data_IF_928821358781
#
_entry.id   IF_928821358781
#
_cell.length_a   1.000
_cell.length_b   1.000
_cell.length_c   1.000
_cell.angle_alpha   90.00
_cell.angle_beta   90.00
_cell.angle_gamma   90.00
#
_symmetry.space_group_name_H-M   'P 1'
#
loop_
_entity.id
_entity.type
_entity.pdbx_description
1 polymer ?
#
# COMPACT_ATOMS: atom_id res chain seq x y z
N UNK A 1 -15.51 -36.07 -6.99
CA UNK A 1 -14.29 -34.71 -7.26
C UNK A 1 -15.43 -33.96 -7.43
N UNK A 2 -15.57 -32.39 -6.88
CA UNK A 2 -16.45 -31.93 -7.32
C UNK A 2 -16.30 -31.14 -8.95
N UNK A 3 -17.39 -30.86 -9.49
CA UNK A 3 -17.10 -30.43 -10.87
C UNK A 3 -17.64 -28.96 -11.09
N UNK A 4 -16.14 -27.93 -11.51
CA UNK A 4 -16.42 -26.56 -11.64
C UNK A 4 -16.72 -26.49 -13.35
N UNK A 5 -18.09 -25.85 -13.44
CA UNK A 5 -18.46 -25.36 -14.89
C UNK A 5 -18.11 -24.05 -14.98
N UNK A 6 -17.44 -23.67 -15.90
CA UNK A 6 -17.03 -22.48 -16.66
C UNK A 6 -17.77 -22.02 -17.79
N UNK A 7 -18.29 -20.77 -17.38
CA UNK A 7 -19.25 -19.95 -18.43
C UNK A 7 -18.36 -20.01 -19.72
N UNK A 8 -18.55 -19.72 -20.66
CA UNK A 8 -18.10 -19.34 -21.71
C UNK A 8 -17.11 -17.98 -21.62
N UNK A 9 -16.10 -17.75 -22.12
CA UNK A 9 -14.65 -17.07 -22.15
C UNK A 9 -14.33 -16.84 -23.43
N UNK A 10 -14.24 -15.79 -23.76
CA UNK A 10 -14.08 -15.34 -25.74
C UNK A 10 -12.33 -15.88 -25.71
N UNK A 11 -11.38 -15.76 -25.19
CA UNK A 11 -10.02 -16.41 -25.14
C UNK A 11 -9.82 -17.79 -24.58
N UNK A 12 -10.26 -17.73 -22.85
CA UNK A 12 -9.56 -19.11 -22.66
C UNK A 12 -10.59 -20.28 -22.89
N UNK A 13 -11.84 -19.98 -23.05
CA UNK A 13 -13.02 -21.24 -23.01
C UNK A 13 -13.68 -20.73 -23.64
N UNK A 14 -13.84 -20.46 -25.03
CA UNK A 14 -14.69 -20.19 -26.20
C UNK A 14 -16.12 -20.77 -26.00
N UNK A 15 -16.57 -21.76 -25.81
CA UNK A 15 -17.66 -22.67 -25.72
C UNK A 15 -18.08 -23.12 -24.07
N UNK A 16 -17.42 -22.10 -23.31
CA UNK A 16 -16.87 -22.69 -21.80
C UNK A 16 -16.30 -23.98 -21.70
N UNK A 17 -16.14 -24.44 -20.46
CA UNK A 17 -15.49 -25.62 -20.47
C UNK A 17 -16.38 -26.53 -18.93
N UNK A 18 -15.82 -27.38 -18.59
CA UNK A 18 -15.96 -28.64 -17.56
C UNK A 18 -14.92 -28.84 -16.91
N UNK A 19 -14.24 -28.99 -15.86
CA UNK A 19 -13.03 -29.33 -15.44
C UNK A 19 -13.21 -30.20 -13.69
N UNK A 20 -12.98 -31.06 -13.41
CA UNK A 20 -13.15 -31.61 -12.19
C UNK A 20 -11.91 -31.69 -11.47
N UNK A 21 -11.66 -31.55 -10.21
CA UNK A 21 -10.89 -31.14 -9.11
C UNK A 21 -11.22 -32.19 -7.83
N UNK A 22 -10.06 -32.33 -6.88
CA UNK A 22 -10.01 -32.98 -5.67
C UNK A 22 -10.58 -31.71 -4.84
N UNK A 23 -11.58 -32.28 -3.95
CA UNK A 23 -12.04 -30.91 -3.06
C UNK A 23 -10.69 -30.26 -1.99
N UNK A 24 -10.75 -29.24 -2.07
CA UNK A 24 -8.89 -28.58 -1.45
C UNK A 24 -8.67 -27.90 -2.51
N UNK A 25 -8.39 -28.09 -3.57
CA UNK A 25 -7.61 -27.25 -4.31
C UNK A 25 -8.37 -25.94 -4.68
N UNK A 26 -7.14 -25.24 -4.95
CA UNK A 26 -7.83 -23.70 -5.38
C UNK A 26 -8.59 -23.40 -7.04
N UNK A 27 -9.77 -22.71 -6.77
CA UNK A 27 -10.34 -22.49 -7.94
C UNK A 27 -9.19 -22.05 -9.48
N UNK A 28 -7.90 -21.57 -9.21
CA UNK A 28 -7.42 -21.29 -10.05
C UNK A 28 -6.22 -22.85 -10.39
N UNK A 29 -5.89 -23.42 -9.51
CA UNK A 29 -5.29 -24.00 -9.75
C UNK A 29 -6.06 -25.38 -10.56
N UNK A 30 -7.03 -25.62 -10.29
CA UNK A 30 -7.86 -26.51 -10.66
C UNK A 30 -8.11 -26.57 -11.95
N UNK A 31 -8.05 -24.70 -12.70
CA UNK A 31 -8.24 -24.28 -13.81
C UNK A 31 -6.75 -24.25 -14.72
N UNK A 32 -5.92 -24.49 -14.12
CA UNK A 32 -4.51 -24.40 -14.77
C UNK A 32 -4.14 -25.85 -14.67
N UNK A 33 -4.25 -26.90 -14.29
CA UNK A 33 -4.29 -28.30 -14.52
C UNK A 33 -5.43 -29.24 -15.46
N UNK A 34 -5.93 -28.52 -15.55
CA UNK A 34 -6.82 -28.75 -16.98
C UNK A 34 -7.01 -27.78 -18.18
N UNK A 35 -5.66 -27.29 -18.33
CA UNK A 35 -5.30 -26.37 -19.46
C UNK A 35 -5.89 -24.94 -19.70
N UNK A 36 -6.91 -24.42 -18.55
CA UNK A 36 -7.36 -23.26 -18.42
C UNK A 36 -6.08 -22.22 -17.96
N UNK A 37 -6.02 -21.62 -18.84
CA UNK A 37 -4.79 -20.47 -18.51
C UNK A 37 -5.28 -19.31 -17.96
N UNK A 38 -6.11 -19.16 -16.72
CA UNK A 38 -6.47 -18.10 -15.80
C UNK A 38 -5.01 -17.29 -15.71
N UNK A 39 -5.13 -16.35 -15.81
CA UNK A 39 -3.70 -15.31 -15.52
C UNK A 39 -3.80 -15.02 -14.14
N UNK A 40 -2.78 -15.67 -13.48
CA UNK A 40 -1.95 -15.71 -11.82
C UNK A 40 -0.94 -14.63 -12.06
N UNK A 41 -1.03 -13.21 -11.81
CA UNK A 41 0.36 -12.84 -12.04
C UNK A 41 0.86 -12.45 -10.89
N UNK A 42 0.63 -12.81 -9.57
CA UNK A 42 1.13 -12.76 -8.15
C UNK A 42 1.72 -14.61 -7.88
N UNK A 43 1.48 -15.73 -8.93
CA UNK A 43 1.78 -17.06 -8.58
C UNK A 43 0.64 -17.38 -7.34
N UNK A 44 -0.56 -17.24 -7.26
CA UNK A 44 -1.23 -17.36 -6.34
C UNK A 44 -0.94 -17.02 -4.96
N UNK A 45 -0.32 -15.90 -4.68
CA UNK A 45 0.01 -15.69 -3.49
C UNK A 45 -0.71 -14.42 -2.82
N UNK A 46 -1.74 -14.39 -2.97
CA UNK A 46 -3.11 -13.62 -3.00
C UNK A 46 -2.43 -11.77 -3.03
N UNK A 47 -1.67 -11.83 -4.26
CA UNK A 47 -1.16 -10.07 -4.19
C UNK A 47 -1.22 -9.29 -5.38
N UNK A 48 -2.75 -10.36 -6.28
CA UNK A 48 -3.13 -9.35 -7.31
C UNK A 48 -4.70 -9.64 -7.79
N UNK A 49 -5.21 -9.25 -8.64
CA UNK A 49 -6.77 -9.50 -8.60
C UNK A 49 -7.18 -10.25 -9.98
N UNK A 50 -5.51 -10.75 -11.32
CA UNK A 50 -5.58 -11.15 -12.16
C UNK A 50 -6.23 -12.92 -12.46
N UNK A 51 -6.45 -13.16 -11.06
CA UNK A 51 -6.94 -14.93 -10.90
C UNK A 51 -8.69 -14.40 -10.85
N UNK A 52 -9.16 -13.46 -10.66
CA UNK A 52 -10.57 -13.31 -9.98
C UNK A 52 -11.64 -14.20 -11.11
N UNK A 53 -12.49 -14.62 -10.14
CA UNK A 53 -13.49 -15.51 -10.78
C UNK A 53 -14.78 -14.59 -10.45
N UNK A 54 -15.91 -14.97 -10.98
CA UNK A 54 -17.53 -14.64 -10.09
C UNK A 54 -17.77 -16.02 -10.18
N UNK A 55 -18.61 -16.42 -8.88
CA UNK A 55 -18.95 -17.65 -8.67
C UNK A 55 -20.93 -17.50 -8.80
N UNK A 56 -21.34 -18.10 -10.13
CA UNK A 56 -22.95 -17.92 -9.94
C UNK A 56 -23.26 -18.87 -9.04
N UNK A 57 -23.04 -20.28 -9.18
CA UNK A 57 -23.74 -21.20 -8.08
C UNK A 57 -22.73 -21.82 -7.68
N UNK A 58 -22.65 -22.33 -6.15
CA UNK A 58 -21.81 -23.10 -5.34
C UNK A 58 -21.14 -21.80 -4.38
N UNK A 59 -21.36 -21.01 -4.81
CA UNK A 59 -20.48 -19.88 -3.69
C UNK A 59 -20.47 -19.97 -1.90
N UNK A 60 -21.54 -20.28 -1.72
CA UNK A 60 -21.61 -20.86 -0.45
C UNK A 60 -20.96 -22.37 0.62
N UNK A 61 -20.37 -22.75 -0.57
CA UNK A 61 -19.66 -23.85 -0.19
C UNK A 61 -18.18 -23.82 -0.31
N UNK A 62 -17.52 -22.52 -0.45
CA UNK A 62 -16.38 -22.12 -0.78
C UNK A 62 -15.83 -21.99 0.89
N UNK A 63 -14.50 -21.79 1.10
CA UNK A 63 -14.09 -21.01 2.24
C UNK A 63 -14.40 -19.27 2.44
N UNK A 64 -14.57 -19.23 3.36
CA UNK A 64 -14.86 -17.63 3.91
C UNK A 64 -13.83 -16.82 3.03
N UNK A 65 -13.69 -15.46 2.49
CA UNK A 65 -12.83 -14.75 1.79
C UNK A 65 -11.84 -14.42 3.32
N UNK A 66 -10.57 -13.60 2.98
CA UNK A 66 -10.02 -13.55 4.37
C UNK A 66 -10.19 -12.03 3.70
N UNK A 67 -9.51 -11.28 5.27
CA UNK A 67 -9.45 -9.42 4.69
C UNK A 67 -8.53 -9.25 3.77
N UNK A 68 -7.49 -10.32 3.47
CA UNK A 68 -6.63 -9.82 2.27
C UNK A 68 -7.13 -9.59 0.69
N UNK A 69 -8.03 -10.92 0.91
CA UNK A 69 -8.64 -11.10 -0.70
C UNK A 69 -9.82 -10.11 -0.52
N UNK A 70 -10.37 -9.84 0.28
CA UNK A 70 -11.49 -8.69 0.03
C UNK A 70 -10.71 -7.21 -0.37
N UNK A 71 -9.32 -6.95 0.40
CA UNK A 71 -8.86 -5.58 -0.13
C UNK A 71 -8.17 -5.20 -1.74
N UNK A 72 -8.43 -6.83 -1.90
CA UNK A 72 -7.47 -6.65 -3.37
C UNK A 72 -9.04 -6.78 -4.09
N UNK A 73 -9.72 -7.22 -3.92
CA UNK A 73 -10.90 -7.68 -4.56
C UNK A 73 -11.86 -6.09 -4.74
N UNK A 74 -11.57 -4.74 -4.00
CA UNK A 74 -12.29 -3.77 -4.46
C UNK A 74 -11.84 -3.40 -5.28
N UNK A 75 -10.39 -3.91 -5.88
CA UNK A 75 -9.94 -3.05 -7.50
C UNK A 75 -9.41 -3.83 -8.47
N UNK A 76 -10.51 -5.13 -8.24
CA UNK A 76 -10.50 -6.05 -9.24
C UNK A 76 -12.01 -5.63 -10.34
N UNK A 77 -11.60 -5.70 -11.73
CA UNK A 77 -12.33 -5.26 -12.97
C UNK A 77 -13.96 -5.99 -12.90
N UNK A 78 -14.76 -5.50 -13.22
CA UNK A 78 -16.07 -5.85 -12.60
C UNK A 78 -16.37 -6.70 -11.53
N UNK A 79 -15.95 -6.33 -10.49
CA UNK A 79 -16.29 -6.93 -9.02
C UNK A 79 -18.17 -6.95 -9.00
N UNK A 80 -18.17 -8.27 -8.76
CA UNK A 80 -19.49 -8.52 -8.11
C UNK A 80 -19.83 -9.00 -6.72
N UNK A 81 -20.56 -9.07 -6.07
CA UNK A 81 -20.78 -9.64 -4.65
C UNK A 81 -20.46 -10.91 -4.61
N UNK A 82 -20.27 -11.66 -5.64
CA UNK A 82 -20.14 -13.06 -5.65
C UNK A 82 -18.51 -13.73 -6.18
N UNK A 83 -17.99 -12.28 -6.30
CA UNK A 83 -16.33 -12.32 -6.45
C UNK A 83 -15.58 -13.10 -5.37
N UNK A 84 -14.63 -13.74 -6.05
CA UNK A 84 -13.60 -14.44 -5.20
C UNK A 84 -11.86 -14.16 -6.29
N UNK A 85 -11.17 -13.99 -5.32
CA UNK A 85 -9.64 -14.40 -6.14
C UNK A 85 -9.58 -16.15 -6.40
N UNK A 86 -9.39 -16.49 -7.26
CA UNK A 86 -9.28 -17.72 -7.94
C UNK A 86 -8.63 -18.60 -7.26
N UNK A 87 -7.15 -17.88 -6.85
CA UNK A 87 -6.18 -18.64 -5.79
C UNK A 87 -6.63 -19.01 -4.27
N UNK A 88 -7.47 -18.08 -4.02
CA UNK A 88 -7.73 -18.42 -2.49
C UNK A 88 -9.56 -18.84 -2.33
N UNK A 89 -9.95 -19.20 -3.46
CA UNK A 89 -11.53 -20.04 -3.39
C UNK A 89 -11.19 -21.20 -3.20
N UNK A 90 -11.01 -21.74 -2.36
CA UNK A 90 -10.74 -23.24 -1.98
C UNK A 90 -12.11 -24.32 -2.24
N UNK A 91 -12.39 -25.49 -3.49
CA UNK A 91 -13.11 -26.10 -3.56
C UNK A 91 -13.63 -27.08 -2.36
N UNK A 92 -14.39 -27.38 -2.51
CA UNK A 92 -15.61 -28.10 -0.98
C UNK A 92 -15.87 -29.52 -2.06
N UNK A 93 -16.61 -30.11 -1.48
CA UNK A 93 -17.33 -31.48 -2.11
C UNK A 93 -18.49 -31.24 -2.96
N UNK A 94 -18.73 -29.60 -2.89
CA UNK A 94 -20.08 -29.02 -4.19
C UNK A 94 -19.73 -28.46 -5.54
N UNK A 95 -20.23 -29.05 -6.30
CA UNK A 95 -20.18 -28.61 -8.08
C UNK A 95 -20.19 -26.94 -8.21
N UNK A 96 -19.53 -26.00 -8.78
CA UNK A 96 -19.27 -24.56 -8.94
C UNK A 96 -19.49 -24.25 -10.19
N UNK A 97 -20.34 -23.32 -10.70
CA UNK A 97 -20.33 -22.61 -11.32
C UNK A 97 -19.55 -21.43 -11.51
N UNK A 98 -18.79 -21.20 -12.46
CA UNK A 98 -17.57 -19.79 -12.59
C UNK A 98 -17.82 -19.10 -13.80
N UNK A 99 -17.57 -17.83 -13.73
CA UNK A 99 -17.43 -16.81 -14.51
C UNK A 99 -16.12 -16.32 -14.97
N UNK A 100 -15.37 -15.99 -15.82
CA UNK A 100 -14.14 -15.42 -15.78
C UNK A 100 -14.57 -14.22 -16.31
N UNK A 101 -14.42 -12.93 -15.46
CA UNK A 101 -14.18 -11.66 -16.17
C UNK A 101 -13.22 -11.66 -17.71
N UNK A 102 -13.82 -10.87 -18.53
CA UNK A 102 -13.25 -10.47 -19.76
C UNK A 102 -12.26 -9.82 -19.84
N UNK A 103 -11.88 -8.94 -18.63
CA UNK A 103 -10.84 -8.19 -18.89
C UNK A 103 -10.07 -8.46 -16.89
N UNK A 104 -9.21 -8.61 -17.15
CA UNK A 104 -8.10 -8.30 -15.78
C UNK A 104 -7.60 -7.14 -15.61
N UNK A 105 -6.98 -6.91 -14.12
CA UNK A 105 -6.43 -5.19 -14.02
C UNK A 105 -5.09 -6.20 -13.40
N UNK A 106 -4.02 -6.80 -14.84
CA UNK A 106 -2.62 -6.70 -14.58
C UNK A 106 -2.05 -5.67 -14.86
N UNK A 107 -1.53 -5.56 -13.12
CA UNK A 107 -0.68 -4.70 -12.86
C UNK A 107 0.89 -4.79 -13.23
N UNK A 108 1.41 -6.02 -13.04
CA UNK A 108 2.50 -6.46 -14.18
C UNK A 108 2.70 -6.50 -15.51
N UNK A 109 1.92 -6.18 -16.05
CA UNK A 109 1.76 -6.52 -17.79
C UNK A 109 1.51 -5.11 -18.31
N UNK A 110 0.48 -4.30 -17.14
CA UNK A 110 -0.10 -2.85 -17.87
C UNK A 110 1.11 -1.93 -17.21
N UNK A 111 1.61 -2.38 -16.36
CA UNK A 111 2.32 -0.54 -15.80
C UNK A 111 3.60 -1.27 -15.88
N UNK A 112 4.42 -1.91 -16.07
CA UNK A 112 5.88 -2.23 -16.15
C UNK A 112 6.79 -2.62 -17.74
N UNK A 113 5.58 -2.62 -19.16
CA UNK A 113 5.83 -2.25 -20.10
C UNK A 113 7.27 -4.32 -20.48
N UNK A 114 7.13 -5.32 -19.62
CA UNK A 114 8.11 -6.37 -20.02
C UNK A 114 7.04 -7.33 -20.62
N UNK A 115 7.48 -7.43 -21.61
CA UNK A 115 7.02 -8.55 -22.30
C UNK A 115 6.92 -10.54 -22.17
N UNK A 116 6.37 -10.81 -22.86
CA UNK A 116 6.41 -12.95 -23.20
C UNK A 116 8.14 -12.32 -23.87
N UNK A 117 7.78 -11.75 -24.94
CA UNK A 117 8.47 -11.86 -26.35
C UNK A 117 10.25 -10.99 -25.49
N UNK A 118 9.68 -10.33 -24.76
CA UNK A 118 11.55 -9.76 -23.95
C UNK A 118 12.30 -10.84 -23.05
N UNK A 119 11.60 -11.35 -22.32
CA UNK A 119 11.88 -12.42 -21.64
C UNK A 119 12.50 -13.90 -22.00
N UNK A 120 11.96 -13.88 -23.57
CA UNK A 120 12.90 -15.11 -24.24
C UNK A 120 13.78 -15.70 -24.25
N UNK A 121 14.58 -14.43 -24.23
CA UNK A 121 16.35 -14.90 -24.20
C UNK A 121 17.14 -14.73 -23.43
N UNK A 122 16.28 -14.38 -21.80
CA UNK A 122 16.80 -13.80 -20.52
C UNK A 122 16.91 -15.19 -19.72
N UNK A 123 18.59 -15.24 -19.33
CA UNK A 123 18.62 -16.29 -18.31
C UNK A 123 17.13 -17.26 -16.65
N UNK A 124 17.13 -18.14 -16.66
CA UNK A 124 16.45 -18.38 -15.69
C UNK A 124 17.23 -17.91 -14.28
N UNK A 125 16.29 -17.85 -13.19
CA UNK A 125 16.43 -17.46 -12.01
C UNK A 125 17.72 -18.24 -11.43
N UNK A 126 17.96 -19.27 -11.47
CA UNK A 126 18.62 -21.03 -10.73
C UNK A 126 20.11 -19.88 -11.48
N UNK A 127 20.12 -19.72 -12.64
CA UNK A 127 21.86 -19.49 -13.19
C UNK A 127 22.08 -17.95 -12.71
N UNK A 128 21.31 -17.30 -12.63
CA UNK A 128 21.86 -15.63 -11.68
C UNK A 128 21.33 -15.84 -10.12
N UNK A 129 20.95 -16.40 -9.54
CA UNK A 129 20.93 -16.49 -8.16
C UNK A 129 22.25 -16.47 -7.50
N UNK A 130 23.25 -17.28 -7.84
CA UNK A 130 24.57 -16.92 -6.78
C UNK A 130 25.12 -16.01 -7.15
N UNK A 131 25.12 -14.97 -8.11
CA UNK A 131 25.77 -13.65 -8.52
C UNK A 131 24.58 -12.62 -7.94
N UNK A 132 23.41 -12.85 -7.70
CA UNK A 132 22.31 -11.92 -6.72
C UNK A 132 22.75 -12.20 -5.70
N UNK A 133 23.00 -13.53 -4.83
CA UNK A 133 23.50 -13.85 -3.58
C UNK A 133 24.81 -13.03 -3.22
N UNK A 134 25.44 -13.17 -3.97
CA UNK A 134 26.60 -12.73 -3.38
C UNK A 134 26.23 -11.04 -3.62
N UNK A 135 25.92 -10.84 -4.52
CA UNK A 135 26.07 -8.55 -4.88
C UNK A 135 25.31 -8.47 -3.23
N UNK A 136 24.51 -9.39 -2.66
CA UNK A 136 23.79 -8.53 -1.14
C UNK A 136 23.96 -9.20 -0.19
N UNK A 137 24.99 -9.96 -0.04
CA UNK A 137 26.07 -10.84 1.10
C UNK A 137 26.26 -9.98 1.88
N UNK A 138 25.59 -9.68 3.03
CA UNK A 138 25.54 -9.29 3.85
C UNK A 138 25.30 -7.15 4.04
N UNK A 139 24.33 -7.22 3.17
CA UNK A 139 23.92 -5.98 3.19
C UNK A 139 22.51 -5.72 3.76
N UNK A 140 22.13 -4.38 4.49
CA UNK A 140 21.10 -4.00 4.27
C UNK A 140 20.28 -3.93 3.47
N UNK A 141 18.66 -4.74 3.22
CA UNK A 141 18.42 -4.68 2.25
C UNK A 141 17.08 -3.77 2.38
N UNK A 142 16.70 -2.73 1.55
CA UNK A 142 15.42 -1.85 2.20
C UNK A 142 14.51 -1.74 1.18
N UNK A 143 13.32 -2.28 1.53
CA UNK A 143 12.11 -3.03 0.78
C UNK A 143 11.07 -2.28 1.07
N UNK A 144 9.74 -1.61 0.31
CA UNK A 144 8.79 -0.97 0.17
C UNK A 144 7.87 -2.03 -0.08
N UNK A 145 7.19 -2.62 1.14
CA UNK A 145 6.27 -3.87 1.56
C UNK A 145 7.23 -5.16 1.32
N UNK A 146 7.87 -5.44 2.24
CA UNK A 146 9.17 -6.05 2.20
C UNK A 146 8.42 -7.47 2.17
N UNK A 147 7.69 -8.01 2.99
CA UNK A 147 6.34 -9.41 3.11
C UNK A 147 6.46 -9.74 1.53
N UNK A 148 6.20 -8.84 0.40
CA UNK A 148 5.82 -9.40 -0.94
C UNK A 148 7.11 -10.15 -1.41
N UNK A 149 8.57 -9.12 -1.37
CA UNK A 149 9.42 -9.57 -2.33
C UNK A 149 10.11 -10.85 -1.51
N UNK A 150 10.39 -10.61 -0.34
CA UNK A 150 10.76 -11.71 0.33
C UNK A 150 10.10 -13.30 0.29
N UNK A 151 8.79 -13.10 0.32
CA UNK A 151 8.03 -14.74 0.09
C UNK A 151 8.20 -14.85 -1.46
N UNK A 152 8.59 -14.03 -2.46
CA UNK A 152 8.74 -14.41 -3.98
C UNK A 152 10.31 -14.82 -4.00
N UNK A 153 11.44 -14.09 -3.49
CA UNK A 153 12.56 -14.78 -3.52
C UNK A 153 12.58 -15.87 -2.39
N UNK A 154 12.39 -15.81 -1.40
CA UNK A 154 11.79 -16.96 -0.31
C UNK A 154 11.82 -18.58 -1.02
N UNK A 155 10.70 -18.37 -2.21
CA UNK A 155 10.41 -19.02 -2.96
C UNK A 155 10.55 -19.89 -4.35
N UNK A 156 11.40 -18.78 -4.94
CA UNK A 156 12.98 -18.71 -5.92
C UNK A 156 13.96 -19.61 -5.44
N UNK A 157 14.19 -19.27 -4.44
CA UNK A 157 15.79 -19.96 -3.28
C UNK A 157 15.15 -21.29 -3.14
N UNK A 158 14.16 -21.55 -2.49
CA UNK A 158 13.75 -22.92 -2.25
C UNK A 158 13.55 -24.28 -3.83
N UNK A 159 12.96 -23.24 -4.60
CA UNK A 159 13.34 -23.98 -5.96
C UNK A 159 14.51 -24.02 -6.62
N UNK A 160 15.45 -23.15 -6.27
CA UNK A 160 17.02 -23.29 -6.48
C UNK A 160 18.03 -24.44 -5.84
N UNK A 161 17.22 -24.62 -4.47
CA UNK A 161 17.67 -25.46 -3.55
C UNK A 161 18.75 -24.64 -2.57
N UNK A 162 18.53 -23.12 -2.38
CA UNK A 162 18.93 -22.53 -1.13
C UNK A 162 18.79 -22.22 -0.01
N UNK A 163 19.48 -21.67 0.70
CA UNK A 163 18.71 -21.33 2.54
C UNK A 163 17.60 -20.20 2.00
N UNK A 164 16.85 -19.55 2.66
CA UNK A 164 15.87 -18.55 3.17
C UNK A 164 16.91 -17.10 2.95
N UNK A 165 16.21 -16.49 2.35
CA UNK A 165 17.09 -14.74 1.88
C UNK A 165 17.62 -14.00 2.84
N UNK A 166 17.04 -14.39 4.42
CA UNK A 166 17.52 -13.66 5.36
C UNK A 166 18.78 -14.52 5.86
N UNK A 167 18.82 -15.06 5.48
CA UNK A 167 20.25 -16.24 5.89
C UNK A 167 21.85 -15.51 4.88
N UNK A 168 21.20 -14.93 3.99
CA UNK A 168 22.64 -13.67 3.25
C UNK A 168 22.38 -12.42 3.66
N UNK A 169 21.80 -11.82 4.22
CA UNK A 169 21.34 -10.39 4.04
C UNK A 169 21.70 -10.33 5.83
N UNK A 170 21.91 -8.81 5.96
CA UNK A 170 22.17 -8.44 7.26
C UNK A 170 21.24 -7.92 7.91
N UNK A 171 20.56 -7.28 7.13
CA UNK A 171 19.15 -6.67 8.08
C UNK A 171 17.91 -7.00 6.79
N UNK A 172 16.57 -6.59 6.82
CA UNK A 172 15.72 -6.55 5.72
C UNK A 172 14.93 -5.73 6.55
N UNK A 173 14.86 -4.40 5.66
CA UNK A 173 13.98 -3.06 6.42
C UNK A 173 13.02 -2.30 5.63
N UNK A 174 11.35 -2.46 5.93
CA UNK A 174 10.51 -2.38 5.25
C UNK A 174 10.07 -0.74 5.73
N UNK A 175 10.22 -0.09 4.80
CA UNK A 175 10.13 1.20 4.53
C UNK A 175 8.76 1.41 4.68
N UNK A 176 7.57 0.63 4.48
CA UNK A 176 5.94 0.58 4.91
C UNK A 176 5.92 0.56 6.58
N UNK A 177 6.77 0.01 6.90
CA UNK A 177 6.41 0.03 8.68
C UNK A 177 6.96 1.28 8.70
N UNK A 178 8.33 1.81 8.32
CA UNK A 178 8.85 3.31 8.59
C UNK A 178 7.26 4.21 8.45
N UNK A 179 6.98 3.93 7.09
CA UNK A 179 6.08 5.01 6.75
C UNK A 179 4.76 5.21 7.22
N UNK A 180 4.38 3.85 7.73
CA UNK A 180 3.18 3.44 8.72
C UNK A 180 3.00 4.34 9.95
N UNK A 181 4.18 4.46 10.65
CA UNK A 181 4.20 5.12 11.99
C UNK A 181 4.44 6.39 11.79
N UNK A 182 5.04 7.05 10.70
CA UNK A 182 5.19 8.48 10.61
C UNK A 182 4.18 9.11 9.98
N UNK A 183 3.17 8.19 9.52
CA UNK A 183 2.18 9.00 8.57
C UNK A 183 1.12 8.02 9.03
N UNK A 184 0.46 7.40 10.60
CA UNK A 184 -0.79 6.87 10.71
C UNK A 184 -2.16 7.29 10.05
N UNK A 185 -2.86 6.44 9.43
CA UNK A 185 -3.99 6.67 8.91
C UNK A 185 -3.92 7.22 6.97
N UNK A 186 -2.74 7.16 6.72
CA UNK A 186 -2.75 7.95 5.53
C UNK A 186 -2.55 6.88 4.09
N UNK A 187 -2.10 7.02 3.21
CA UNK A 187 -2.28 6.38 2.09
C UNK A 187 -0.49 6.22 1.94
N UNK A 188 0.11 5.49 2.50
CA UNK A 188 2.13 4.94 2.13
C UNK A 188 2.36 4.23 0.83
N UNK A 189 1.61 4.10 -0.06
CA UNK A 189 1.85 3.72 -1.28
C UNK A 189 3.13 4.43 -1.58
N UNK A 190 4.09 3.96 -2.57
CA UNK A 190 5.94 4.40 -2.99
C UNK A 190 5.11 5.68 -3.53
N UNK A 191 4.14 6.24 -4.50
CA UNK A 191 3.24 7.05 -5.26
C UNK A 191 3.09 7.98 -4.15
N UNK A 192 2.17 7.73 -2.96
CA UNK A 192 1.93 8.67 -2.13
C UNK A 192 3.34 9.20 -1.03
N UNK A 193 4.13 8.38 -1.15
CA UNK A 193 5.13 9.40 -0.78
C UNK A 193 6.29 10.13 -1.11
N UNK A 194 6.55 10.03 -2.53
CA UNK A 194 7.21 10.63 -3.33
C UNK A 194 6.21 11.65 -3.37
N UNK A 195 5.25 12.08 -3.49
CA UNK A 195 4.81 13.45 -3.46
C UNK A 195 4.40 13.90 -2.10
N UNK A 196 4.19 13.17 -0.83
CA UNK A 196 4.24 13.95 -0.12
C UNK A 196 5.67 14.83 0.31
N UNK A 197 7.03 13.69 0.21
CA UNK A 197 8.42 14.07 0.35
C UNK A 197 9.19 14.77 -0.73
N UNK A 198 8.38 15.09 -1.92
CA UNK A 198 8.65 16.00 -2.78
C UNK A 198 10.11 15.59 -4.08
N UNK A 199 9.47 13.90 -3.81
CA UNK A 199 10.53 13.05 -4.49
C UNK A 199 10.26 13.45 -5.93
N UNK A 200 10.96 13.59 -7.00
CA UNK A 200 10.27 14.07 -8.10
C UNK A 200 10.20 12.70 -9.46
N UNK A 201 8.93 12.39 -9.11
CA UNK A 201 8.03 11.11 -10.48
C UNK A 201 8.35 11.38 -11.47
N UNK A 202 8.53 12.91 -12.52
CA UNK A 202 8.04 12.96 -13.60
C UNK A 202 8.79 12.17 -15.05
N UNK A 203 10.12 11.96 -14.42
CA UNK A 203 10.44 10.75 -15.22
C UNK A 203 9.85 9.23 -15.54
N UNK A 204 8.72 9.06 -14.99
CA UNK A 204 8.22 8.00 -14.35
C UNK A 204 6.88 7.60 -16.07
N UNK A 205 7.29 7.35 -16.89
CA UNK A 205 6.72 6.81 -17.79
C UNK A 205 6.28 5.04 -17.72
N UNK A 206 6.77 4.76 -16.85
CA UNK A 206 6.80 2.91 -16.83
C UNK A 206 7.12 2.64 -15.32
N UNK A 207 6.42 1.78 -14.82
CA UNK A 207 6.99 1.18 -13.84
C UNK A 207 7.89 0.50 -13.66
N UNK A 208 9.12 1.01 -14.17
CA UNK A 208 10.24 -0.23 -13.59
C UNK A 208 10.85 -0.10 -12.55
N UNK A 209 11.26 -1.41 -12.41
CA UNK A 209 11.34 -1.99 -10.78
C UNK A 209 12.53 -1.13 -10.54
N UNK A 210 13.40 -0.80 -11.25
CA UNK A 210 14.73 0.16 -11.43
C UNK A 210 14.85 1.50 -10.46
N UNK A 211 13.32 1.87 -11.51
CA UNK A 211 13.33 3.37 -11.75
C UNK A 211 12.65 3.44 -10.43
N UNK A 212 11.70 2.60 -9.58
CA UNK A 212 10.98 2.57 -8.21
C UNK A 212 11.88 2.48 -6.85
N UNK A 213 13.24 1.40 -7.35
CA UNK A 213 14.38 1.22 -6.42
C UNK A 213 15.00 2.42 -6.25
N UNK A 214 15.58 3.28 -7.32
CA UNK A 214 15.55 4.72 -6.76
C UNK A 214 14.94 5.61 -6.23
N UNK A 215 14.08 5.79 -6.50
CA UNK A 215 12.84 6.05 -6.11
C UNK A 215 12.69 6.09 -4.67
N UNK A 216 12.37 4.51 -4.64
CA UNK A 216 12.78 4.07 -3.26
C UNK A 216 13.56 4.84 -1.78
N UNK A 217 15.09 4.76 -2.78
CA UNK A 217 16.45 5.22 -2.05
C UNK A 217 15.93 6.58 -1.56
N UNK A 218 15.59 7.76 -2.75
CA UNK A 218 15.44 9.25 -2.01
C UNK A 218 13.79 9.26 -1.46
N UNK A 219 13.42 8.29 -1.29
CA UNK A 219 11.94 8.38 -0.33
C UNK A 219 12.95 7.81 0.99
N UNK A 220 13.76 6.84 1.30
CA UNK A 220 14.09 6.30 2.81
C UNK A 220 14.98 7.18 3.14
N UNK A 221 15.95 8.01 1.94
CA UNK A 221 16.65 8.88 2.36
C UNK A 221 15.80 10.21 2.92
N UNK A 222 14.49 10.46 2.39
CA UNK A 222 13.85 11.35 3.36
C UNK A 222 12.97 11.12 4.83
N UNK A 223 12.76 10.03 5.05
CA UNK A 223 11.95 9.20 5.65
C UNK A 223 13.36 9.28 6.98
N UNK A 224 14.33 9.12 6.99
CA UNK A 224 15.35 8.92 7.71
C UNK A 224 16.06 9.91 7.52
N UNK A 225 16.51 10.82 7.12
CA UNK A 225 16.73 12.57 7.20
C UNK A 225 15.76 13.41 8.04
N UNK A 226 16.18 12.86 9.50
CA UNK A 226 15.68 13.51 10.29
C UNK A 226 15.45 14.79 10.25
N UNK A 227 13.86 15.51 9.95
CA UNK A 227 14.10 16.88 10.85
C UNK A 227 14.36 16.88 12.03
N UNK A 228 15.17 17.32 12.14
CA UNK A 228 15.50 18.02 13.80
C UNK A 228 14.13 18.84 13.69
N UNK A 229 13.25 18.43 13.70
CA UNK A 229 11.65 19.12 13.39
C UNK A 229 11.92 19.22 14.76
N UNK A 230 12.26 20.20 16.14
CA UNK A 230 11.63 20.86 16.81
C UNK A 230 11.10 20.18 17.63
N UNK A 231 11.50 18.95 18.10
CA UNK A 231 10.39 17.64 18.92
C UNK A 231 10.65 18.98 20.17
N UNK A 232 9.40 19.53 20.47
CA UNK A 232 9.30 19.50 22.07
C UNK A 232 8.69 17.89 22.35
N UNK A 233 9.83 17.75 23.21
CA UNK A 233 9.43 16.55 24.17
C UNK A 233 8.42 16.58 24.99
N UNK A 234 7.69 15.85 23.65
CA UNK A 234 6.13 14.97 24.70
C UNK A 234 6.60 14.05 25.28
N UNK A 235 7.09 14.24 26.62
CA UNK A 235 7.32 12.98 27.02
C UNK A 235 6.26 12.79 27.38
N UNK A 236 5.75 11.37 27.10
CA UNK A 236 4.51 11.00 27.85
C UNK A 236 4.47 10.60 29.31
N UNK A 237 3.89 11.53 29.93
CA UNK A 237 3.61 12.25 31.30
C UNK A 237 3.02 10.81 31.73
N UNK A 238 3.31 9.41 31.54
CA UNK A 238 2.27 8.47 32.42
C UNK A 238 3.38 7.56 33.19
N UNK A 239 3.23 8.37 34.58
CA UNK A 239 3.85 7.67 36.05
C UNK A 239 5.23 7.46 36.30
N UNK A 240 5.38 9.38 36.17
CA UNK A 240 6.37 9.78 37.24
C UNK A 240 6.24 11.18 37.85
N UNK A 241 5.85 11.04 38.86
CA UNK A 241 5.33 12.42 39.95
C UNK A 241 7.22 12.90 40.01
N UNK A 242 7.05 13.60 38.95
CA UNK A 242 8.34 15.14 38.67
C UNK A 242 7.59 15.66 40.01
N UNK A 243 7.65 15.83 41.16
CA UNK A 243 7.38 17.27 41.67
C UNK A 243 8.11 18.66 40.99
N UNK A 244 7.36 19.10 40.41
CA UNK A 244 6.93 20.34 39.79
C UNK A 244 6.92 21.35 41.06
N UNK A 245 8.00 21.77 40.98
CA UNK A 245 8.11 23.21 42.25
C UNK A 245 6.98 24.51 41.41
N UNK A 246 5.73 24.65 41.90
CA UNK A 246 5.16 25.40 41.37
C UNK A 246 5.80 26.76 41.29
N UNK A 247 6.57 27.48 40.96
CA UNK A 247 6.98 28.89 40.48
C UNK A 247 5.73 30.26 40.31
N UNK A 248 5.88 30.54 41.46
CA UNK A 248 4.92 31.64 41.71
C UNK A 248 4.95 32.33 40.78
N UNK A 249 4.37 33.22 39.72
CA UNK A 249 5.08 33.88 38.71
C UNK A 249 4.62 35.25 38.84
N UNK A 250 3.88 35.67 40.11
CA UNK A 250 3.40 37.22 40.76
C UNK A 250 5.05 37.89 41.26
N UNK A 251 6.08 37.06 41.32
CA UNK A 251 7.38 37.72 41.66
C UNK A 251 7.87 37.99 40.52
N UNK A 252 7.73 38.00 39.12
CA UNK A 252 8.45 38.72 38.16
C UNK A 252 7.59 40.17 38.07
N UNK A 253 8.04 40.90 37.79
CA UNK A 253 8.00 42.08 37.05
C UNK A 253 8.10 42.34 35.81
N UNK A 254 7.27 42.14 34.88
CA UNK A 254 7.55 41.92 33.16
C UNK A 254 7.08 43.04 32.80
N UNK A 255 7.17 43.58 31.70
CA UNK A 255 7.47 44.84 30.64
C UNK A 255 6.31 44.37 29.92
N UNK A 256 5.02 45.13 30.23
CA UNK A 256 4.38 44.96 29.20
C UNK A 256 4.25 45.80 27.88
N UNK A 257 4.45 45.54 27.23
CA UNK A 257 4.56 46.20 25.56
C UNK A 257 3.32 46.42 24.93
N UNK A 258 3.20 47.40 24.90
CA UNK A 258 2.09 48.25 24.34
C UNK A 258 1.91 48.77 23.18
N UNK A 259 0.55 47.91 22.28
CA UNK A 259 0.80 48.67 20.75
C UNK A 259 1.37 49.68 20.52
N UNK A 260 2.14 49.94 19.24
CA UNK A 260 2.02 51.64 18.44
C UNK A 260 1.13 51.83 17.90
N UNK A 261 1.06 53.16 18.02
CA UNK A 261 0.19 53.91 16.62
C UNK A 261 -0.12 53.69 15.54
N UNK A 262 1.28 52.82 15.13
CA UNK A 262 0.65 51.89 13.55
C UNK A 262 0.37 51.16 13.62
N UNK A 263 0.39 50.43 14.38
CA UNK A 263 -0.60 48.87 14.60
C UNK A 263 -1.74 48.79 15.29
N UNK A 264 -1.88 50.11 15.69
CA UNK A 264 -3.19 50.47 16.08
C UNK A 264 -4.22 50.62 15.06
N UNK A 265 -3.40 51.52 14.21
CA UNK A 265 -4.43 52.14 12.93
C UNK A 265 -4.11 50.72 11.66
N UNK A 266 -2.76 49.46 12.28
CA UNK A 266 -3.56 48.44 11.07
C UNK A 266 -4.74 47.53 11.83
N UNK A 267 -4.53 47.49 13.12
CA UNK A 267 -5.75 47.05 13.73
C UNK A 267 -7.17 47.85 13.72
N UNK A 268 -7.26 49.10 13.06
CA UNK A 268 -8.59 49.49 13.01
C UNK A 268 -8.56 49.65 11.55
N UNK A 269 -7.99 48.64 10.59
CA UNK A 269 -7.86 48.55 9.17
C UNK A 269 -8.36 47.47 9.12
N UNK A 270 -8.02 46.41 9.81
CA UNK A 270 -8.39 44.92 9.59
C UNK A 270 -9.97 44.89 10.13
N UNK A 271 -10.51 45.40 11.39
CA UNK A 271 -11.65 45.56 12.19
C UNK A 271 -12.92 45.98 11.20
N UNK A 272 -12.56 47.16 10.04
CA UNK A 272 -13.25 47.32 9.18
C UNK A 272 -13.72 46.36 7.95
N UNK A 273 -12.78 46.04 7.68
CA UNK A 273 -12.93 44.84 6.75
C UNK A 273 -13.72 43.42 7.30
N UNK A 274 -13.17 43.13 8.37
CA UNK A 274 -13.90 42.16 9.10
C UNK A 274 -15.71 42.79 9.42
N UNK A 275 -15.90 43.85 9.79
CA UNK A 275 -17.21 44.81 9.45
C UNK A 275 -17.76 44.66 8.39
N UNK A 276 -17.34 45.04 7.03
CA UNK A 276 -17.97 44.94 6.34
C UNK A 276 -18.18 43.84 5.48
N UNK A 277 -17.03 42.62 5.84
CA UNK A 277 -18.22 41.00 5.37
C UNK A 277 -18.37 40.33 6.63
N UNK A 278 -18.84 40.90 7.80
CA UNK A 278 -19.81 40.63 8.88
C UNK A 278 -21.04 41.48 8.86
N UNK A 279 -21.56 42.68 7.88
CA UNK A 279 -22.74 43.02 8.07
C UNK A 279 -22.72 43.38 9.32
N UNK A 280 -21.88 44.48 9.44
CA UNK A 280 -21.75 45.20 10.97
C UNK A 280 -21.55 44.37 12.42
N UNK A 281 -21.46 43.28 12.53
CA UNK A 281 -21.60 42.23 13.53
C UNK A 281 -19.78 41.85 14.21
N UNK A 282 -19.39 43.33 14.25
CA UNK A 282 -17.53 43.03 14.80
C UNK A 282 -17.63 43.15 16.32
N UNK A 283 -17.63 41.90 16.99
CA UNK A 283 -17.92 41.83 18.08
C UNK A 283 -16.63 42.50 18.94
N UNK A 284 -15.26 42.84 18.54
CA UNK A 284 -14.49 44.00 19.22
C UNK A 284 -14.88 44.89 19.15
N UNK A 285 -15.40 45.82 18.32
CA UNK A 285 -16.47 47.17 18.56
C UNK A 285 -17.54 47.02 19.01
N UNK A 286 -18.12 46.15 19.35
CA UNK A 286 -19.04 46.24 20.43
C UNK A 286 -18.75 46.26 21.80
N UNK A 287 -18.04 45.02 21.69
CA UNK A 287 -17.44 45.32 23.51
C UNK A 287 -16.32 46.16 24.08
N UNK A 288 -15.46 46.62 22.82
CA UNK A 288 -15.46 48.10 22.86
C UNK A 288 -15.38 49.11 23.56
N UNK A 289 -16.91 49.65 22.61
CA UNK A 289 -18.06 50.18 23.38
C UNK A 289 -18.75 50.08 24.59
N UNK A 290 -18.39 49.51 25.46
CA UNK A 290 -19.03 49.21 26.32
C UNK A 290 -18.70 48.81 28.00
N UNK A 291 -17.22 49.45 27.36
CA UNK A 291 -15.97 49.44 28.58
C UNK A 291 -15.54 50.90 28.72
N UNK A 292 -15.99 51.83 27.85
CA UNK A 292 -16.06 53.05 28.09
C UNK A 292 -16.96 53.87 29.08
#
# INVERSE_FOLDING_TARGET
>A
MPIIKILPHPELCPQGAQVSAPAGTSICEALLDNHIEIEHACDMSCACTTCHVIVREGYSSLNEADENEEDLLDRAWGLEPKSRLGCQAILAQKDLVVEIPRYTINHAREMHGISNEFLRDKPKFVEVADEILQYIQGAEVIIHNAAFDVSFLNKELELAGKPAFKSFVAAVTDTLVIAKEMFPGKRNSLDALCDRLGVDNSGRTLHGALLDAELLADVYINLTRGQDALLMDVQDNTNQSANHERMDLSVFDLPVLMANEQELNEHEGVLKQIDKSSSGKTVWKVLSSAVA
#
